data_IF_426200819886
#
_entry.id   IF_426200819886
#
_cell.length_a   1.000
_cell.length_b   1.000
_cell.length_c   1.000
_cell.angle_alpha   90.00
_cell.angle_beta   90.00
_cell.angle_gamma   90.00
#
_symmetry.space_group_name_H-M   'P 1'
#
loop_
_entity.id
_entity.type
_entity.pdbx_description
1 polymer ?
#
# COMPACT_ATOMS: atom_id res chain seq x y z
N UNK A 1 15.02 7.22 -17.86
CA UNK A 1 15.03 7.14 -16.63
C UNK A 1 13.95 7.34 -16.03
N UNK A 2 12.51 7.45 -16.54
CA UNK A 2 11.34 8.40 -15.99
C UNK A 2 10.84 7.62 -15.26
N UNK A 3 10.86 5.62 -15.78
CA UNK A 3 10.22 4.78 -14.51
C UNK A 3 10.02 4.45 -13.20
N UNK A 4 11.09 5.45 -12.64
CA UNK A 4 11.51 4.52 -11.14
C UNK A 4 10.73 5.87 -10.68
N UNK A 5 9.87 6.67 -10.99
CA UNK A 5 9.51 7.87 -10.24
C UNK A 5 7.80 8.18 -9.49
N UNK A 6 7.15 6.87 -10.48
CA UNK A 6 6.04 6.83 -9.78
C UNK A 6 5.34 5.46 -9.64
N UNK A 7 4.31 5.18 -8.31
CA UNK A 7 4.21 3.81 -8.11
C UNK A 7 2.59 4.41 -7.87
N UNK A 8 1.71 3.28 -8.69
CA UNK A 8 0.60 3.11 -8.40
C UNK A 8 -0.31 2.50 -7.55
N UNK A 9 -1.20 3.17 -6.27
CA UNK A 9 -2.23 1.89 -5.85
C UNK A 9 -3.54 1.79 -6.15
N UNK A 10 -4.33 0.95 -6.14
CA UNK A 10 -5.39 0.36 -6.93
C UNK A 10 -6.46 -0.06 -5.19
N UNK A 11 -7.24 0.95 -5.22
CA UNK A 11 -8.41 0.55 -4.65
C UNK A 11 -9.76 0.16 -5.42
N UNK A 12 -9.96 -1.67 -4.92
CA UNK A 12 -11.01 -1.58 -5.77
C UNK A 12 -12.50 -2.55 -4.60
N UNK A 13 -13.82 -2.39 -4.54
CA UNK A 13 -14.76 -3.20 -4.12
C UNK A 13 -14.49 -5.08 -3.99
N UNK A 14 -14.54 -4.99 -3.30
CA UNK A 14 -14.32 -7.03 -3.63
C UNK A 14 -16.02 -7.05 -4.16
N UNK A 15 -15.38 -8.57 -4.20
CA UNK A 15 -16.62 -9.38 -5.15
C UNK A 15 -17.10 -9.73 -4.61
N UNK A 16 -17.35 -9.42 -3.42
CA UNK A 16 -18.91 -9.79 -2.25
C UNK A 16 -19.40 -8.65 -2.15
N UNK A 17 -18.84 -7.50 -2.73
CA UNK A 17 -19.64 -6.38 -2.48
C UNK A 17 -19.58 -4.84 -3.57
N UNK A 18 -19.83 -5.52 -5.03
CA UNK A 18 -19.45 -4.83 -6.13
C UNK A 18 -19.57 -3.24 -6.17
N UNK A 19 -20.87 -3.16 -5.67
CA UNK A 19 -21.33 -1.99 -5.36
C UNK A 19 -21.09 -0.93 -4.11
N UNK A 20 -20.04 -1.53 -3.42
CA UNK A 20 -18.96 -0.54 -2.44
C UNK A 20 -19.06 0.95 -3.00
N UNK A 21 -19.52 1.95 -1.66
CA UNK A 21 -18.84 2.73 -2.44
C UNK A 21 -17.70 3.48 -2.65
N UNK A 22 -16.93 4.17 -3.61
CA UNK A 22 -16.04 4.52 -3.76
C UNK A 22 -15.65 5.97 -3.33
N UNK A 23 -14.36 6.27 -3.22
CA UNK A 23 -13.87 7.83 -3.50
C UNK A 23 -14.51 8.46 -4.12
N UNK A 24 -14.92 9.79 -4.12
CA UNK A 24 -15.53 10.95 -4.94
C UNK A 24 -14.69 11.46 -5.85
N UNK A 25 -13.46 10.87 -6.31
CA UNK A 25 -12.93 11.29 -7.52
C UNK A 25 -12.69 10.03 -8.58
N UNK A 26 -13.44 8.53 -7.97
CA UNK A 26 -13.50 7.66 -9.09
C UNK A 26 -15.16 6.70 -8.94
N UNK A 27 -15.88 7.82 -8.18
CA UNK A 27 -17.61 7.43 -8.34
C UNK A 27 -17.74 7.15 -9.40
N UNK A 28 -18.72 5.52 -9.24
CA UNK A 28 -19.10 5.31 -10.44
C UNK A 28 -18.22 4.08 -11.57
N UNK A 29 -16.72 4.01 -10.64
CA UNK A 29 -15.56 3.41 -11.33
C UNK A 29 -15.88 2.08 -10.26
N UNK A 30 -15.06 0.84 -11.17
CA UNK A 30 -15.27 -0.49 -10.06
C UNK A 30 -13.83 -0.44 -9.45
N UNK A 31 -13.21 0.85 -9.52
CA UNK A 31 -11.44 0.84 -9.03
C UNK A 31 -11.13 2.43 -9.01
N UNK A 32 -10.58 2.72 -7.87
CA UNK A 32 -9.81 3.95 -7.90
C UNK A 32 -8.46 3.71 -7.98
N UNK A 33 -7.25 4.61 -8.68
CA UNK A 33 -6.13 4.33 -8.50
C UNK A 33 -5.58 5.92 -8.20
N UNK A 34 -4.69 5.70 -7.27
CA UNK A 34 -3.83 7.06 -7.33
C UNK A 34 -2.27 6.52 -6.85
N UNK A 35 -1.72 7.36 -8.00
CA UNK A 35 -0.37 8.00 -7.90
C UNK A 35 0.60 8.49 -7.10
N UNK A 36 1.31 7.64 -7.17
CA UNK A 36 2.72 8.44 -5.51
C UNK A 36 3.58 8.67 -6.75
N UNK A 37 4.58 9.93 -6.90
CA UNK A 37 5.60 10.38 -7.36
C UNK A 37 6.27 10.67 -6.32
N UNK A 38 7.89 9.69 -6.88
CA UNK A 38 9.18 9.95 -6.26
C UNK A 38 9.03 11.76 -6.30
N UNK A 39 9.24 12.16 -4.82
CA UNK A 39 9.73 13.44 -4.73
C UNK A 39 11.19 13.68 -3.48
N UNK A 40 11.69 14.15 -3.39
CA UNK A 40 12.73 14.87 -2.27
C UNK A 40 12.18 14.56 -1.07
N UNK A 41 10.94 14.18 -0.73
CA UNK A 41 10.40 13.49 0.19
C UNK A 41 10.63 12.31 0.53
N UNK A 42 10.96 11.97 1.87
CA UNK A 42 11.25 10.63 2.29
C UNK A 42 9.64 9.81 3.10
N UNK A 43 8.76 10.67 3.19
CA UNK A 43 6.97 10.42 3.08
C UNK A 43 6.51 10.08 1.51
N UNK A 44 6.65 8.97 1.13
CA UNK A 44 5.68 8.73 0.25
C UNK A 44 4.47 8.04 0.50
N UNK A 45 3.26 8.53 0.87
CA UNK A 45 2.15 8.70 1.29
C UNK A 45 0.83 8.56 0.23
N UNK A 46 -0.17 7.28 -0.50
CA UNK A 46 -0.69 7.61 -1.33
C UNK A 46 -2.55 7.86 -0.61
N UNK A 47 -3.25 8.70 -0.95
CA UNK A 47 -4.56 8.63 -0.36
C UNK A 47 -5.54 8.82 -1.41
N UNK A 48 -6.13 7.68 -1.10
CA UNK A 48 -7.71 7.79 -2.01
C UNK A 48 -8.62 9.14 -2.25
N UNK A 49 -8.68 9.37 -0.95
CA UNK A 49 -9.79 10.45 -0.75
C UNK A 49 -10.49 9.85 -0.04
N UNK A 50 -11.67 10.34 0.21
CA UNK A 50 -13.11 10.17 1.56
C UNK A 50 -14.26 9.20 0.62
N UNK A 51 -14.34 8.66 1.40
CA UNK A 51 -15.59 7.53 0.97
C UNK A 51 -16.71 7.95 1.93
N UNK A 52 -18.13 8.63 0.86
CA UNK A 52 -18.73 8.82 1.89
C UNK A 52 -19.96 7.53 1.54
N UNK A 53 -20.45 7.05 2.85
CA UNK A 53 -21.49 5.60 2.78
C UNK A 53 -22.77 6.61 3.02
N UNK A 54 -23.46 5.68 2.84
CA UNK A 54 -25.37 6.02 2.63
C UNK A 54 -25.91 5.88 4.48
N UNK A 55 -26.73 6.46 4.66
CA UNK A 55 -27.47 6.22 6.16
C UNK A 55 -27.88 4.50 6.28
N UNK A 56 -27.41 3.77 6.88
CA UNK A 56 -28.08 2.58 6.96
C UNK A 56 -27.17 1.29 7.58
N UNK A 57 -27.48 0.52 8.49
CA UNK A 57 -26.29 -0.45 8.91
C UNK A 57 -26.13 -1.69 7.53
N UNK A 58 -24.43 -1.47 7.02
CA UNK A 58 -24.14 -2.03 5.97
C UNK A 58 -22.04 -2.33 6.64
N UNK A 59 -22.36 -3.11 5.79
CA UNK A 59 -20.90 -4.28 5.56
C UNK A 59 -19.69 -3.62 4.57
N UNK A 60 -18.51 -3.22 3.99
CA UNK A 60 -17.83 -3.10 2.69
C UNK A 60 -16.67 -3.54 3.04
N UNK A 61 -15.99 -4.16 1.99
CA UNK A 61 -15.42 -5.09 1.73
C UNK A 61 -14.40 -4.46 0.56
N UNK A 62 -13.32 -4.07 0.25
CA UNK A 62 -11.85 -3.37 0.01
C UNK A 62 -10.97 -3.77 -0.58
N UNK A 63 -10.62 -4.22 -1.65
CA UNK A 63 -9.21 -4.55 -1.74
C UNK A 63 -8.09 -3.56 -2.19
N UNK A 64 -6.80 -3.31 -1.63
CA UNK A 64 -5.70 -2.47 -1.94
C UNK A 64 -4.73 -3.03 -2.05
N UNK A 65 -3.42 -2.91 -3.61
CA UNK A 65 -3.11 -3.32 -4.31
C UNK A 65 -2.29 -2.39 -4.77
N UNK A 66 -0.79 -2.77 -4.90
CA UNK A 66 0.34 -1.69 -6.14
C UNK A 66 -0.11 -2.30 -7.20
N UNK A 67 -0.35 -1.68 -8.40
CA UNK A 67 -0.18 -1.97 -9.83
C UNK A 67 1.65 -2.30 -9.82
N UNK A 68 2.06 -3.16 -10.29
CA UNK A 68 3.42 -3.65 -10.85
C UNK A 68 3.66 -2.47 -12.43
N UNK A 69 4.69 -1.38 -12.33
CA UNK A 69 4.91 -0.93 -13.32
C UNK A 69 5.87 -2.09 -13.79
N UNK A 70 6.74 -0.72 -14.75
CA UNK A 70 7.33 -1.88 -16.32
C UNK A 70 8.94 -1.29 -16.23
N UNK A 71 9.44 -1.13 -14.65
CA UNK A 71 10.87 -0.22 -14.93
C UNK A 71 11.17 -1.54 -14.62
N UNK A 72 12.65 -1.58 -15.46
CA UNK A 72 13.76 -2.87 -15.11
C UNK A 72 14.29 -2.77 -13.84
N UNK A 73 14.86 -3.95 -13.50
CA UNK A 73 15.27 -4.16 -12.25
C UNK A 73 14.94 -3.61 -11.28
N UNK A 74 13.37 -3.61 -11.32
CA UNK A 74 12.23 -3.39 -9.88
C UNK A 74 11.29 -4.27 -9.66
N UNK A 75 11.84 -4.93 -8.45
CA UNK A 75 10.51 -5.92 -7.77
C UNK A 75 9.27 -5.00 -7.36
N UNK A 76 8.54 -5.19 -7.85
CA UNK A 76 6.91 -4.79 -7.45
C UNK A 76 6.39 -5.24 -6.12
N UNK A 77 5.69 -4.45 -5.13
CA UNK A 77 5.28 -5.10 -3.87
C UNK A 77 3.98 -6.05 -4.92
N UNK A 78 4.26 -7.48 -4.00
CA UNK A 78 2.32 -8.48 -4.55
C UNK A 78 1.51 -8.37 -3.40
N UNK A 79 1.94 -6.80 -2.21
CA UNK A 79 1.00 -7.01 -0.76
C UNK A 79 -0.45 -6.80 -1.32
N UNK A 80 -1.02 -7.69 -0.90
CA UNK A 80 -2.61 -6.98 -0.84
C UNK A 80 -3.28 -7.27 0.35
N UNK A 81 -4.25 -6.03 0.39
CA UNK A 81 -4.99 -5.93 1.85
C UNK A 81 -6.28 -5.78 1.54
N UNK A 82 -7.28 -6.70 2.65
CA UNK A 82 -8.36 -6.57 2.56
C UNK A 82 -9.14 -5.68 3.69
N UNK A 83 -9.65 -4.72 3.44
CA UNK A 83 -10.16 -3.53 4.32
C UNK A 83 -11.61 -3.59 4.70
N UNK A 84 -11.91 -4.09 5.87
CA UNK A 84 -13.53 -4.41 6.33
C UNK A 84 -14.21 -3.00 6.67
N UNK A 85 -15.20 -2.06 6.41
CA UNK A 85 -15.46 -0.99 6.66
C UNK A 85 -17.25 -1.31 7.12
N UNK A 86 -17.31 -1.16 8.63
CA UNK A 86 -18.68 -1.10 9.47
C UNK A 86 -19.27 0.29 9.56
N UNK A 87 -20.78 0.21 8.41
CA UNK A 87 -21.52 1.60 8.46
C UNK A 87 -22.49 0.87 9.75
N UNK A 88 -22.24 1.73 10.86
CA UNK A 88 -23.33 1.68 11.99
C UNK A 88 -23.78 2.85 12.50
N UNK A 89 -25.32 2.25 13.89
CA UNK A 89 -25.65 3.83 14.17
C UNK A 89 -24.85 4.22 15.49
N UNK A 90 -24.22 5.33 15.49
CA UNK A 90 -23.13 5.69 17.23
C UNK A 90 -24.54 5.27 18.15
N UNK A 91 -24.19 4.49 18.88
CA UNK A 91 -25.37 4.13 20.66
C UNK A 91 -25.55 5.52 21.41
N UNK A 92 -24.25 6.81 21.58
CA UNK A 92 -24.51 7.55 21.96
C UNK A 92 -25.22 8.97 21.29
N UNK A 93 -24.80 9.09 20.56
CA UNK A 93 -25.31 10.26 19.60
C UNK A 93 -26.06 9.76 18.27
N UNK A 94 -26.75 9.13 18.32
CA UNK A 94 -27.56 8.22 17.25
C UNK A 94 -27.49 8.91 15.99
N UNK A 95 -26.33 9.10 15.84
CA UNK A 95 -25.25 9.13 14.25
C UNK A 95 -24.63 8.29 13.44
N UNK A 96 -25.02 8.30 12.20
CA UNK A 96 -24.20 7.48 11.67
C UNK A 96 -22.55 7.55 11.37
N UNK A 97 -22.09 6.10 11.23
CA UNK A 97 -20.72 6.02 11.51
C UNK A 97 -20.01 5.04 11.08
N UNK A 98 -19.18 5.31 10.13
CA UNK A 98 -18.60 4.57 9.11
C UNK A 98 -17.61 3.93 10.10
N UNK A 99 -16.74 2.46 10.10
CA UNK A 99 -15.66 2.34 10.99
C UNK A 99 -14.87 1.30 10.26
N UNK A 100 -13.50 1.28 10.06
CA UNK A 100 -12.88 0.57 9.62
C UNK A 100 -12.61 -0.61 11.06
N UNK A 101 -13.30 -1.66 10.43
CA UNK A 101 -13.71 -2.96 11.41
C UNK A 101 -12.12 -4.14 11.41
N UNK A 102 -11.54 -4.19 10.18
CA UNK A 102 -10.65 -4.88 10.14
C UNK A 102 -9.46 -4.68 9.05
N UNK A 103 -8.29 -4.90 8.94
CA UNK A 103 -7.49 -4.80 7.69
C UNK A 103 -6.64 -6.18 8.02
N UNK A 104 -6.70 -6.99 6.79
CA UNK A 104 -5.31 -8.01 6.55
C UNK A 104 -5.23 -8.14 5.66
N UNK A 105 -3.70 -8.78 5.85
CA UNK A 105 -2.97 -8.50 4.39
C UNK A 105 -2.91 -9.84 3.88
N UNK A 106 -3.78 -9.98 2.83
CA UNK A 106 -4.08 -11.30 2.09
C UNK A 106 -2.43 -11.80 1.65
N UNK A 107 -1.44 -10.98 0.82
CA UNK A 107 -0.39 -11.15 0.27
C UNK A 107 0.75 -10.61 0.96
N UNK A 108 1.86 -10.79 1.14
CA UNK A 108 2.85 -10.08 1.36
C UNK A 108 3.85 -9.23 0.05
N UNK A 109 4.46 -8.62 0.39
CA UNK A 109 5.24 -8.16 -0.91
C UNK A 109 5.88 -8.97 -1.67
N UNK A 110 6.11 -10.35 -1.32
CA UNK A 110 6.61 -11.71 -2.23
C UNK A 110 5.96 -12.55 -1.98
N UNK A 111 4.58 -12.34 -1.84
CA UNK A 111 3.48 -13.27 -2.94
C UNK A 111 3.45 -14.33 -1.76
N UNK A 112 3.97 -14.63 -0.58
CA UNK A 112 3.60 -15.25 0.40
C UNK A 112 2.32 -14.89 1.07
N UNK A 113 1.65 -15.78 2.22
CA UNK A 113 0.47 -15.76 2.57
C UNK A 113 0.68 -14.46 3.93
N UNK A 114 -0.34 -13.36 3.82
CA UNK A 114 -0.20 -12.80 5.32
C UNK A 114 -0.83 -13.01 6.44
N UNK A 115 -1.54 -11.88 7.07
CA UNK A 115 -1.98 -11.83 8.35
C UNK A 115 -2.79 -10.70 8.89
N UNK A 116 -3.10 -10.86 10.20
CA UNK A 116 -4.28 -9.62 10.32
C UNK A 116 -3.30 -8.86 10.72
N UNK A 117 -3.20 -7.31 10.03
CA UNK A 117 -2.76 -6.37 9.95
C UNK A 117 -3.58 -5.19 11.01
N UNK A 118 -2.59 -4.43 11.78
CA UNK A 118 -3.07 -3.53 12.65
C UNK A 118 -3.68 -2.24 12.01
N UNK A 119 -4.88 -1.82 12.09
CA UNK A 119 -5.79 -0.70 11.26
C UNK A 119 -5.32 0.37 11.84
N UNK A 120 -4.67 0.34 12.89
CA UNK A 120 -4.19 1.97 13.02
C UNK A 120 -2.92 2.23 12.29
N UNK A 121 -2.57 1.40 11.71
CA UNK A 121 -1.25 1.85 10.98
C UNK A 121 -1.30 1.38 9.62
N UNK A 122 -0.78 2.46 8.97
CA UNK A 122 -0.35 2.57 7.50
C UNK A 122 -0.47 1.06 6.60
N UNK A 123 -0.83 0.55 5.33
CA UNK A 123 -1.00 -0.48 5.00
C UNK A 123 0.50 0.07 4.18
N UNK A 124 1.80 -1.29 4.09
CA UNK A 124 3.11 -0.73 3.49
C UNK A 124 3.25 -1.58 2.27
N UNK A 125 3.30 -1.38 1.51
CA UNK A 125 4.04 -1.46 0.17
C UNK A 125 5.63 -1.45 -0.02
N UNK A 126 6.56 -2.51 -0.12
CA UNK A 126 7.91 -2.47 -0.37
C UNK A 126 8.11 -2.76 -1.62
N UNK A 127 8.76 -2.04 -2.06
CA UNK A 127 9.43 -2.11 -4.02
C UNK A 127 10.84 -2.53 -3.89
N UNK A 128 11.31 -3.27 -4.52
CA UNK A 128 12.68 -3.55 -4.53
C UNK A 128 13.27 -2.96 -5.68
N UNK A 129 14.59 -2.29 -5.55
CA UNK A 129 15.31 -2.19 -6.88
C UNK A 129 16.79 -2.79 -6.70
N UNK A 130 17.14 -3.35 -7.74
CA UNK A 130 18.29 -4.42 -7.83
C UNK A 130 19.21 -3.64 -8.75
N UNK A 131 20.48 -2.74 -7.92
CA UNK A 131 21.67 -2.62 -8.56
C UNK A 131 22.39 -3.11 -9.23
N UNK A 132 22.35 -2.66 -10.72
CA UNK A 132 23.64 -3.60 -11.63
C UNK A 132 25.00 -3.76 -10.52
N UNK A 133 25.08 -3.19 -9.62
CA UNK A 133 26.17 -3.88 -8.79
C UNK A 133 25.97 -4.55 -7.86
N UNK A 134 25.18 -5.22 -7.50
CA UNK A 134 24.74 -6.15 -6.82
C UNK A 134 24.42 -7.17 -7.56
N UNK A 135 24.27 -7.24 -8.84
CA UNK A 135 24.81 -8.32 -9.89
C UNK A 135 25.76 -9.23 -9.47
N UNK A 136 25.77 -10.55 -9.28
CA UNK A 136 26.83 -11.73 -9.77
C UNK A 136 27.92 -11.38 -10.70
N UNK A 137 29.04 -10.97 -10.54
CA UNK A 137 30.10 -10.69 -12.03
C UNK A 137 30.18 -12.38 -12.01
N UNK A 138 29.32 -12.82 -12.97
CA UNK A 138 29.42 -14.12 -14.03
C UNK A 138 30.92 -14.06 -14.33
N UNK A 139 32.01 -14.29 -13.76
CA UNK A 139 33.21 -14.12 -14.61
C UNK A 139 34.78 -14.46 -14.01
N UNK A 140 34.97 -14.25 -12.82
CA UNK A 140 35.80 -13.92 -12.30
C UNK A 140 35.82 -14.86 -10.67
N UNK A 141 36.51 -15.39 -9.93
CA UNK A 141 36.79 -16.34 -8.83
C UNK A 141 37.65 -15.21 -8.05
N UNK A 142 37.52 -14.63 -7.27
CA UNK A 142 37.98 -13.73 -6.18
C UNK A 142 36.38 -14.00 -4.87
N UNK A 143 36.81 -14.35 -3.97
CA UNK A 143 36.08 -14.88 -2.62
C UNK A 143 36.91 -12.71 -2.09
N UNK A 144 35.87 -12.18 -2.74
CA UNK A 144 35.40 -11.06 -1.59
C UNK A 144 33.60 -11.45 -0.73
N UNK A 145 34.03 -11.27 0.43
CA UNK A 145 32.10 -11.30 1.59
C UNK A 145 31.35 -9.98 0.50
N UNK A 146 30.44 -10.29 -0.01
CA UNK A 146 29.17 -9.71 -0.69
C UNK A 146 28.66 -8.61 -0.05
N UNK A 147 28.97 -7.71 0.78
CA UNK A 147 27.90 -6.69 1.24
C UNK A 147 26.67 -6.26 0.56
N UNK A 148 25.62 -6.94 0.73
CA UNK A 148 24.44 -6.29 -0.24
C UNK A 148 24.07 -5.30 0.22
N UNK A 149 24.18 -4.20 -0.01
CA UNK A 149 23.05 -3.05 -0.15
C UNK A 149 22.29 -2.80 -0.56
N UNK A 150 20.98 -3.81 0.15
CA UNK A 150 19.68 -3.94 -0.03
C UNK A 150 19.34 -2.47 -0.14
N UNK A 151 19.02 -1.74 -0.89
CA UNK A 151 18.26 -0.12 -0.44
C UNK A 151 16.83 -0.47 -0.34
N UNK A 152 16.42 -1.18 0.99
CA UNK A 152 15.12 -1.28 1.24
C UNK A 152 14.31 0.51 1.19
N UNK A 153 13.68 0.69 0.09
CA UNK A 153 12.36 1.63 0.49
C UNK A 153 11.21 1.05 0.32
N UNK A 154 10.87 1.36 1.31
CA UNK A 154 8.77 1.19 1.52
C UNK A 154 8.01 2.25 1.20
N UNK A 155 7.13 2.00 0.87
CA UNK A 155 5.73 3.02 0.37
C UNK A 155 4.45 2.61 1.33
N UNK A 156 3.85 3.53 1.52
CA UNK A 156 2.77 3.64 2.86
C UNK A 156 1.96 4.17 2.03
N UNK A 157 0.37 3.29 1.86
CA UNK A 157 -0.45 3.99 1.69
C UNK A 157 -1.70 3.84 3.22
N UNK A 158 -2.42 4.69 3.82
CA UNK A 158 -3.27 5.01 4.65
C UNK A 158 -3.05 6.35 5.41
N UNK A 159 -3.57 6.86 6.45
CA UNK A 159 -3.97 7.71 7.09
C UNK A 159 -3.08 7.73 8.84
N UNK A 160 -1.80 8.35 9.18
CA UNK A 160 -1.08 8.94 10.17
C UNK A 160 0.01 9.11 9.40
N UNK A 161 0.71 10.50 9.74
CA UNK A 161 1.93 11.07 10.38
C UNK A 161 2.54 10.52 10.96
N UNK A 162 4.17 9.89 11.01
CA UNK A 162 4.82 9.71 12.18
C UNK A 162 6.24 9.72 11.35
N UNK A 163 7.02 10.75 11.63
CA UNK A 163 8.55 10.95 11.78
C UNK A 163 9.37 9.70 11.70
N UNK A 164 10.17 9.21 11.21
CA UNK A 164 11.57 8.78 11.16
C UNK A 164 12.46 9.56 11.55
N UNK A 165 12.97 9.24 13.13
CA UNK A 165 14.18 9.67 13.08
C UNK A 165 15.67 9.52 11.97
N UNK A 166 16.76 9.97 12.38
CA UNK A 166 18.00 10.33 11.70
C UNK A 166 18.29 8.90 12.59
N UNK A 167 19.28 8.21 12.05
CA UNK A 167 20.67 7.32 12.60
C UNK A 167 21.46 8.61 12.99
N UNK A 168 21.88 7.89 14.22
CA UNK A 168 23.08 8.21 14.71
C UNK A 168 24.04 8.24 14.25
N UNK A 169 25.37 8.54 13.51
CA UNK A 169 26.21 8.24 13.38
C UNK A 169 27.36 8.11 14.65
N UNK A 170 27.81 7.33 14.86
CA UNK A 170 29.15 7.07 16.00
C UNK A 170 29.97 6.61 15.12
#
# INVERSE_FOLDING_TARGET
MEGFRRVHFKLKADDSNPDAPMPASCKNQSACTVTVKRDSSDDHVAYFGDITYDAGEAEYTYLVTENAGNASAMYYSQAEYRVVVSVMKDGTSGEWKAVVESVIQLQTDYGAAGSNWDKTRPMLFTNQYISASSLPLTGRMGAGTMVADCGRRSWRAGIARRRCGRPVET
#
